data_IF_658055967519
#
_entry.id   IF_658055967519
#
_cell.length_a   1.000
_cell.length_b   1.000
_cell.length_c   1.000
_cell.angle_alpha   90.00
_cell.angle_beta   90.00
_cell.angle_gamma   90.00
#
_symmetry.space_group_name_H-M   'P 1'
#
loop_
_entity.id
_entity.type
_entity.pdbx_description
1 polymer ?
#
# COMPACT_ATOMS: atom_id res chain seq x y z
N UNK A 1 9.73 -21.02 43.06
CA UNK A 1 11.03 -20.59 42.54
C UNK A 1 11.04 -19.39 41.51
N UNK A 2 10.43 -18.12 42.27
CA UNK A 2 9.78 -16.99 40.95
C UNK A 2 10.78 -16.51 40.33
N UNK A 3 11.84 -16.72 39.60
CA UNK A 3 12.80 -15.58 38.77
C UNK A 3 12.20 -14.40 38.23
N UNK A 4 12.72 -13.16 38.44
CA UNK A 4 12.37 -12.01 38.18
C UNK A 4 12.87 -11.97 36.48
N UNK A 5 12.01 -11.47 35.71
CA UNK A 5 12.68 -11.23 34.54
C UNK A 5 13.29 -9.75 34.26
N UNK A 6 14.45 -9.28 33.77
CA UNK A 6 14.91 -8.11 33.32
C UNK A 6 14.51 -7.84 32.12
N UNK A 7 14.41 -6.89 31.28
CA UNK A 7 13.84 -6.33 30.47
C UNK A 7 14.72 -5.06 29.43
N UNK A 8 15.39 -5.39 28.54
CA UNK A 8 15.84 -4.39 27.72
C UNK A 8 14.97 -4.51 25.82
N UNK A 9 14.10 -3.52 26.04
CA UNK A 9 13.50 -3.47 24.73
C UNK A 9 13.75 -1.80 24.44
N UNK A 10 14.48 -1.61 23.70
CA UNK A 10 14.43 -0.27 22.84
C UNK A 10 13.41 0.16 21.91
N UNK A 11 12.63 0.58 22.24
CA UNK A 11 11.76 1.35 21.21
C UNK A 11 12.33 2.46 21.41
N UNK A 12 12.57 3.15 20.31
CA UNK A 12 13.58 4.21 19.49
C UNK A 12 13.07 5.59 19.89
N UNK A 13 12.38 5.73 21.19
CA UNK A 13 11.55 6.91 21.51
C UNK A 13 11.92 6.98 23.25
N UNK A 14 12.64 7.91 23.67
CA UNK A 14 13.04 8.15 25.18
C UNK A 14 12.10 8.76 25.63
N UNK A 15 10.84 8.19 25.92
CA UNK A 15 10.18 8.74 26.74
C UNK A 15 10.48 7.96 28.12
N UNK A 16 10.68 8.27 29.35
CA UNK A 16 11.55 7.85 30.67
C UNK A 16 10.33 7.00 31.47
N UNK A 17 8.73 6.56 30.50
CA UNK A 17 8.09 6.25 31.24
C UNK A 17 8.04 4.77 30.35
N UNK A 18 8.48 3.86 29.25
CA UNK A 18 7.78 3.26 28.58
C UNK A 18 8.99 1.65 28.64
N UNK A 19 9.61 1.34 29.59
CA UNK A 19 10.55 0.69 29.57
C UNK A 19 10.28 -0.85 29.85
N UNK A 20 8.64 -1.07 29.91
CA UNK A 20 8.03 -2.32 29.95
C UNK A 20 7.07 -3.24 28.95
N UNK A 21 7.70 -2.38 28.07
CA UNK A 21 6.84 -2.97 26.15
C UNK A 21 7.60 -3.56 24.92
N UNK A 22 7.17 -4.86 25.03
CA UNK A 22 7.43 -5.88 23.90
C UNK A 22 6.97 -5.65 22.58
N UNK A 23 7.85 -5.71 21.46
CA UNK A 23 7.30 -5.69 20.06
C UNK A 23 6.38 -6.48 19.92
N UNK A 24 4.93 -6.32 19.20
CA UNK A 24 3.90 -7.42 19.04
C UNK A 24 5.21 -8.82 18.35
N UNK A 25 5.27 -8.48 17.04
CA UNK A 25 6.58 -9.46 16.57
C UNK A 25 7.04 -10.06 17.07
N UNK A 26 8.02 -9.98 17.96
CA UNK A 26 8.70 -10.32 19.30
C UNK A 26 7.98 -10.97 20.38
N UNK A 27 6.87 -10.39 20.64
CA UNK A 27 6.22 -10.97 21.62
C UNK A 27 5.49 -12.73 21.73
N UNK A 28 5.64 -13.63 20.76
CA UNK A 28 4.95 -14.53 20.20
C UNK A 28 6.88 -15.42 20.89
N UNK A 29 7.70 -15.06 20.60
CA UNK A 29 9.19 -16.06 21.03
C UNK A 29 10.26 -14.97 22.29
N UNK A 30 9.41 -14.75 23.50
CA UNK A 30 9.64 -13.61 23.98
C UNK A 30 10.41 -14.73 25.17
N UNK A 31 9.99 -15.97 25.38
CA UNK A 31 10.82 -16.53 26.26
C UNK A 31 11.85 -17.25 25.87
N UNK A 32 11.71 -16.94 24.34
CA UNK A 32 13.64 -17.05 23.69
C UNK A 32 14.56 -15.76 23.68
N UNK A 33 14.29 -14.67 23.61
CA UNK A 33 14.89 -13.40 23.72
C UNK A 33 15.01 -13.14 25.52
N UNK A 34 14.38 -13.30 26.37
CA UNK A 34 14.23 -13.09 27.96
C UNK A 34 15.13 -14.15 28.72
N UNK A 35 15.40 -13.84 29.45
CA UNK A 35 16.26 -14.89 30.25
C UNK A 35 15.72 -14.45 32.27
N UNK A 36 15.05 -15.43 33.00
CA UNK A 36 14.60 -15.00 34.14
C UNK A 36 16.21 -14.41 35.27
N UNK A 37 15.92 -13.27 35.77
CA UNK A 37 17.03 -13.31 36.77
C UNK A 37 16.77 -13.78 38.06
N UNK A 38 17.91 -14.02 38.98
CA UNK A 38 17.42 -14.70 40.07
C UNK A 38 17.09 -13.59 40.90
N UNK A 39 16.55 -13.85 41.93
CA UNK A 39 16.09 -12.87 42.73
C UNK A 39 17.01 -12.11 43.81
N UNK A 40 18.61 -12.87 43.90
CA UNK A 40 19.48 -11.99 44.69
C UNK A 40 20.29 -11.39 44.20
N UNK A 41 20.67 -11.64 42.52
CA UNK A 41 21.12 -10.94 41.46
C UNK A 41 20.48 -9.35 41.39
N UNK A 42 19.08 -9.48 41.26
CA UNK A 42 17.97 -8.40 41.16
C UNK A 42 18.46 -7.81 42.34
N UNK A 43 18.18 -7.77 43.61
CA UNK A 43 18.82 -7.11 44.71
C UNK A 43 19.95 -6.50 44.60
N UNK A 44 20.69 -7.44 44.34
CA UNK A 44 22.39 -7.08 44.00
C UNK A 44 22.54 -5.75 43.35
N UNK A 45 21.62 -5.75 42.08
CA UNK A 45 21.41 -4.51 41.50
C UNK A 45 20.88 -3.13 41.61
N UNK A 46 20.08 -3.93 41.97
CA UNK A 46 18.85 -2.98 43.23
C UNK A 46 19.65 -2.16 43.95
N UNK A 47 20.53 -2.32 44.56
CA UNK A 47 21.40 -1.99 45.78
C UNK A 47 22.35 -1.47 45.31
N UNK A 48 23.12 -1.82 44.28
CA UNK A 48 24.35 -0.95 44.01
C UNK A 48 24.03 0.32 42.82
N UNK A 49 22.72 0.24 41.95
CA UNK A 49 22.52 1.05 40.96
C UNK A 49 20.96 1.68 41.26
N UNK A 50 20.40 1.09 42.00
CA UNK A 50 18.66 2.20 42.52
C UNK A 50 18.04 1.25 41.27
N UNK A 51 16.59 1.27 41.18
CA UNK A 51 16.19 1.46 39.42
C UNK A 51 14.39 1.81 40.22
N UNK A 52 13.56 0.96 39.40
CA UNK A 52 12.03 1.33 39.33
C UNK A 52 11.78 -0.48 39.81
N UNK A 53 10.32 -0.92 40.51
CA UNK A 53 10.34 -1.91 40.72
C UNK A 53 10.44 -3.11 39.72
N UNK A 54 10.77 -4.50 40.02
CA UNK A 54 10.56 -5.32 39.14
C UNK A 54 9.67 -5.52 38.27
N UNK A 55 10.06 -5.64 37.17
CA UNK A 55 9.03 -6.11 36.05
C UNK A 55 8.60 -7.41 36.31
N UNK A 56 7.19 -7.97 36.72
CA UNK A 56 6.56 -9.01 37.05
C UNK A 56 6.17 -9.58 35.79
N UNK A 57 5.59 -8.48 34.79
CA UNK A 57 4.72 -9.09 33.44
C UNK A 57 5.42 -8.71 32.52
N UNK A 58 5.66 -8.97 30.82
CA UNK A 58 5.88 -8.49 29.76
C UNK A 58 4.10 -8.03 29.51
N UNK A 59 4.00 -6.64 28.87
CA UNK A 59 3.10 -6.55 28.10
C UNK A 59 3.49 -6.34 26.58
N UNK A 60 2.52 -6.43 25.71
CA UNK A 60 2.93 -5.55 24.27
C UNK A 60 2.86 -4.33 23.97
N UNK A 61 3.59 -3.44 23.79
CA UNK A 61 3.83 -2.15 23.20
C UNK A 61 2.65 -1.61 22.11
N UNK A 62 1.54 -0.90 22.71
CA UNK A 62 0.60 -0.79 22.85
C UNK A 62 0.64 0.34 21.19
N UNK A 63 2.39 1.40 21.06
CA UNK A 63 2.22 2.22 20.25
C UNK A 63 2.47 1.15 18.88
N UNK A 64 3.40 0.22 19.09
CA UNK A 64 3.97 -0.70 17.72
C UNK A 64 2.48 -1.33 17.55
N UNK A 65 1.79 -2.25 18.32
CA UNK A 65 0.85 -2.93 18.03
C UNK A 65 -0.10 -2.16 17.32
N UNK A 66 -0.92 -0.89 17.33
CA UNK A 66 -1.38 -0.11 16.68
C UNK A 66 -0.84 0.80 15.92
N UNK A 67 0.54 0.58 15.37
CA UNK A 67 1.43 0.77 14.08
C UNK A 67 1.11 -0.26 12.94
N UNK A 68 1.16 -1.59 13.62
CA UNK A 68 1.52 -2.75 12.72
C UNK A 68 -0.60 -3.35 12.26
N UNK A 69 -1.66 -2.44 13.45
CA UNK A 69 -2.99 -2.80 12.91
C UNK A 69 -3.15 -1.56 11.97
N UNK A 70 -2.52 -0.48 11.88
CA UNK A 70 -2.51 0.82 10.82
C UNK A 70 -2.39 0.07 9.43
N UNK A 71 -1.10 -0.65 9.45
CA UNK A 71 0.46 -0.78 8.53
C UNK A 71 -1.38 -1.84 7.65
N UNK A 72 -1.28 -2.84 8.40
CA UNK A 72 -2.12 -4.02 7.77
C UNK A 72 -3.71 -4.21 7.41
N UNK A 73 -4.31 -2.46 8.05
CA UNK A 73 -5.44 -2.15 7.54
C UNK A 73 -5.32 -1.24 6.03
N UNK A 74 -4.10 -0.67 5.79
CA UNK A 74 -3.76 0.19 4.49
C UNK A 74 -3.35 -0.69 3.45
N UNK A 75 -2.93 -2.53 4.18
CA UNK A 75 -2.84 -3.23 2.86
C UNK A 75 -3.64 -3.91 2.56
N UNK A 76 -4.60 -4.42 3.73
CA UNK A 76 -5.96 -4.90 3.28
C UNK A 76 -7.04 -3.93 2.32
N UNK A 77 -7.20 -2.76 2.61
CA UNK A 77 -7.70 -1.82 1.77
C UNK A 77 -7.54 -1.64 0.47
N UNK A 78 -6.03 -1.38 0.58
CA UNK A 78 -5.56 -1.41 -1.14
C UNK A 78 -5.53 -2.45 -1.95
N UNK A 79 -5.34 -3.73 -1.35
CA UNK A 79 -5.11 -5.06 -1.99
C UNK A 79 -6.79 -4.84 -1.98
N UNK A 80 -8.48 -5.25 -1.49
CA UNK A 80 -9.31 -5.03 -1.78
C UNK A 80 -10.04 -4.06 -2.84
N UNK A 81 -10.15 -3.18 -2.78
CA UNK A 81 -10.02 -1.85 -3.35
C UNK A 81 -9.75 -2.39 -5.07
N UNK A 82 -8.36 -2.62 -5.15
CA UNK A 82 -8.09 -3.24 -6.45
C UNK A 82 -7.98 -4.41 -6.97
N UNK A 83 -8.42 -5.57 -6.55
CA UNK A 83 -9.05 -6.43 -6.68
C UNK A 83 -10.56 -6.46 -7.27
N UNK A 84 -10.99 -5.27 -6.36
CA UNK A 84 -12.85 -5.12 -6.68
C UNK A 84 -12.67 -4.08 -8.23
N UNK A 85 -11.66 -3.33 -8.32
CA UNK A 85 -11.87 -2.17 -9.74
C UNK A 85 -11.25 -3.60 -10.18
N UNK A 86 -9.94 -4.11 -10.61
CA UNK A 86 -10.00 -5.28 -11.89
C UNK A 86 -10.84 -6.21 -11.72
N UNK A 87 -11.66 -6.98 -11.12
CA UNK A 87 -12.75 -8.04 -11.17
C UNK A 87 -13.64 -7.39 -12.53
N UNK A 88 -13.89 -6.25 -12.41
CA UNK A 88 -14.81 -6.24 -13.74
C UNK A 88 -14.13 -5.27 -14.99
N UNK A 89 -13.06 -6.06 -15.06
CA UNK A 89 -11.90 -5.55 -16.46
C UNK A 89 -11.96 -6.91 -16.77
N UNK A 90 -11.40 -6.91 -18.19
CA UNK A 90 -12.01 -5.82 -19.80
C UNK A 90 -13.38 -6.96 -19.73
N UNK A 91 -14.45 -5.55 -19.38
CA UNK A 91 -15.71 -5.87 -19.25
C UNK A 91 -16.27 -5.35 -20.44
N UNK A 92 -15.61 -4.54 -21.44
CA UNK A 92 -16.02 -4.19 -22.21
C UNK A 92 -14.86 -3.56 -23.51
N UNK A 93 -14.88 -3.43 -24.89
CA UNK A 93 -14.17 -3.23 -25.73
C UNK A 93 -13.62 -1.77 -25.90
N UNK A 94 -14.13 -0.83 -25.73
CA UNK A 94 -14.40 0.51 -25.50
C UNK A 94 -14.06 1.06 -24.62
N UNK A 95 -12.83 0.86 -23.48
CA UNK A 95 -12.35 1.35 -22.39
C UNK A 95 -10.79 2.26 -22.84
N UNK A 96 -10.59 3.41 -22.12
CA UNK A 96 -9.04 3.84 -22.17
C UNK A 96 -8.11 2.64 -21.72
N UNK A 97 -6.99 2.05 -21.72
CA UNK A 97 -5.76 1.94 -21.58
C UNK A 97 -5.08 2.36 -20.59
N UNK A 98 -4.96 2.16 -19.29
CA UNK A 98 -3.49 3.25 -18.71
C UNK A 98 -2.45 1.49 -18.61
N UNK A 99 -1.33 2.02 -18.40
CA UNK A 99 -0.18 1.32 -18.57
C UNK A 99 0.70 1.60 -17.67
N UNK A 100 0.97 0.53 -16.52
CA UNK A 100 1.87 0.53 -15.05
C UNK A 100 3.42 -0.20 -15.20
N UNK A 101 4.71 0.19 -14.79
CA UNK A 101 5.66 -0.61 -14.84
C UNK A 101 5.31 -1.60 -14.26
N UNK A 102 5.57 -2.39 -14.54
CA UNK A 102 5.52 -3.90 -13.42
C UNK A 102 6.55 -4.04 -12.68
N UNK A 103 7.57 -3.48 -12.62
CA UNK A 103 8.60 -2.86 -11.59
C UNK A 103 7.73 -2.36 -10.46
N UNK A 104 7.38 -1.33 -10.71
CA UNK A 104 6.51 -0.67 -9.44
C UNK A 104 5.26 -1.62 -8.91
N UNK A 105 4.98 -2.11 -10.07
CA UNK A 105 3.59 -3.13 -9.52
C UNK A 105 4.30 -4.20 -8.58
N UNK A 106 5.13 -5.03 -8.92
CA UNK A 106 5.57 -6.10 -8.11
C UNK A 106 6.65 -5.29 -7.00
N UNK A 107 6.80 -4.33 -6.43
CA UNK A 107 6.86 -3.92 -5.26
C UNK A 107 5.45 -3.29 -4.51
N UNK A 108 5.00 -2.71 -5.21
CA UNK A 108 3.28 -2.57 -4.50
C UNK A 108 2.47 -3.88 -4.19
N UNK A 109 2.55 -4.79 -5.08
CA UNK A 109 2.16 -6.48 -4.74
C UNK A 109 2.78 -7.38 -3.54
N UNK A 110 4.45 -6.95 -2.97
CA UNK A 110 4.84 -7.95 -1.89
C UNK A 110 4.22 -6.69 -0.88
N UNK A 111 4.34 -5.66 -0.97
CA UNK A 111 3.48 -4.52 0.11
C UNK A 111 2.55 -5.05 0.51
N UNK A 112 1.23 -5.12 0.01
CA UNK A 112 0.22 -5.67 0.27
C UNK A 112 0.02 -6.90 0.76
N UNK A 113 0.65 -7.61 0.02
CA UNK A 113 0.97 -9.03 0.55
C UNK A 113 2.07 -9.33 2.27
N UNK A 114 2.08 -7.79 2.91
CA UNK A 114 2.77 -8.56 3.93
C UNK A 114 3.97 -8.93 3.70
N UNK A 115 4.47 -9.33 2.70
CA UNK A 115 6.12 -9.51 2.70
C UNK A 115 7.50 -8.50 2.72
N UNK A 116 6.87 -7.45 2.55
CA UNK A 116 7.78 -6.23 2.89
C UNK A 116 6.98 -5.22 3.91
N UNK A 117 7.54 -3.77 4.74
CA UNK A 117 7.06 -3.04 5.19
C UNK A 117 6.97 -1.74 4.95
N UNK A 118 7.82 -1.29 3.99
CA UNK A 118 8.08 -0.73 3.45
C UNK A 118 6.95 -0.81 1.85
N UNK A 119 6.30 0.61 1.91
CA UNK A 119 5.22 0.56 0.43
C UNK A 119 6.06 1.25 -0.92
N UNK A 120 5.66 0.51 -1.90
CA UNK A 120 6.23 0.95 -3.49
C UNK A 120 7.18 2.05 -3.84
N UNK A 121 6.55 3.60 -2.94
CA UNK A 121 7.13 4.64 -3.20
C UNK A 121 6.42 5.17 -4.36
N UNK A 122 6.50 6.70 -5.04
CA UNK A 122 5.79 7.43 -6.24
C UNK A 122 6.21 6.23 -7.41
N UNK A 123 4.53 6.56 -8.31
CA UNK A 123 4.34 5.12 -9.42
C UNK A 123 5.78 6.01 -10.33
N UNK A 124 6.44 4.97 -11.10
CA UNK A 124 7.67 5.20 -11.85
C UNK A 124 7.33 4.42 -13.05
N UNK A 125 6.98 5.40 -14.37
CA UNK A 125 6.80 4.58 -15.48
C UNK A 125 8.02 5.22 -16.30
N UNK A 126 8.81 5.61 -15.98
CA UNK A 126 10.51 5.99 -16.64
C UNK A 126 10.88 4.80 -17.41
N UNK A 127 10.89 3.86 -16.96
CA UNK A 127 11.49 2.72 -17.49
C UNK A 127 10.29 2.14 -18.59
N UNK A 128 9.20 2.30 -18.48
CA UNK A 128 8.23 1.66 -20.01
C UNK A 128 7.85 2.75 -20.82
N UNK A 129 8.15 4.14 -21.01
CA UNK A 129 7.84 5.16 -21.45
C UNK A 129 9.01 5.91 -22.25
N UNK A 130 8.90 5.80 -23.66
CA UNK A 130 10.15 6.76 -24.68
C UNK A 130 10.26 7.65 -25.34
N UNK A 131 10.43 8.46 -25.82
CA UNK A 131 10.26 9.68 -25.85
C UNK A 131 11.04 9.55 -27.77
N UNK A 132 10.08 9.01 -28.57
CA UNK A 132 10.53 9.20 -30.03
C UNK A 132 10.03 10.75 -31.07
N UNK A 133 10.92 11.29 -30.68
CA UNK A 133 10.55 12.70 -31.41
C UNK A 133 9.70 13.88 -30.37
N UNK A 134 9.41 14.30 -30.24
CA UNK A 134 7.96 14.50 -29.87
C UNK A 134 6.64 13.79 -29.07
N UNK A 135 6.65 12.53 -29.77
CA UNK A 135 5.67 11.64 -29.32
C UNK A 135 6.33 10.55 -28.08
N UNK A 136 5.67 10.48 -26.87
CA UNK A 136 5.55 9.45 -26.20
C UNK A 136 5.38 7.81 -26.31
N UNK A 137 5.63 7.09 -26.45
CA UNK A 137 5.26 5.48 -26.44
C UNK A 137 6.22 4.76 -25.94
N UNK A 138 5.22 3.53 -25.79
CA UNK A 138 6.08 2.29 -25.09
C UNK A 138 6.90 1.80 -25.87
N UNK A 139 7.94 1.65 -24.79
CA UNK A 139 9.53 0.83 -24.74
C UNK A 139 8.98 -0.73 -25.23
N UNK A 140 9.39 -1.14 -26.44
CA UNK A 140 9.51 -2.57 -27.05
C UNK A 140 9.67 -3.56 -26.38
N UNK A 141 10.74 -3.48 -25.14
CA UNK A 141 11.08 -4.74 -24.51
C UNK A 141 10.82 -3.86 -22.98
N UNK A 142 10.19 -3.13 -22.20
CA UNK A 142 9.54 -2.95 -21.69
C UNK A 142 8.74 -4.09 -20.65
N UNK A 143 8.75 -4.76 -19.49
CA UNK A 143 7.47 -5.17 -18.76
C UNK A 143 6.51 -4.27 -18.17
N UNK A 144 5.25 -3.85 -18.89
CA UNK A 144 4.37 -2.66 -18.23
C UNK A 144 3.20 -4.18 -17.90
N UNK A 145 2.31 -3.64 -16.56
CA UNK A 145 0.85 -4.18 -16.93
C UNK A 145 -0.11 -3.04 -17.61
N UNK A 146 -1.53 -3.84 -17.97
CA UNK A 146 -2.99 -2.60 -18.18
C UNK A 146 -3.94 -2.55 -17.14
N UNK A 147 -4.30 -1.61 -16.58
CA UNK A 147 -5.46 -0.91 -16.13
C UNK A 147 -6.04 -0.23 -16.55
N UNK A 148 -7.44 -0.41 -16.40
CA UNK A 148 -8.83 0.05 -16.29
C UNK A 148 -7.95 1.80 -16.03
N UNK A 149 -9.14 3.05 -16.63
CA UNK A 149 -9.06 4.33 -15.77
C UNK A 149 -9.27 4.14 -14.45
N UNK A 150 -10.17 3.52 -13.95
CA UNK A 150 -10.51 3.85 -12.33
C UNK A 150 -9.23 2.84 -11.45
N UNK A 151 -8.63 1.71 -12.28
CA UNK A 151 -7.58 1.58 -11.02
C UNK A 151 -6.36 1.94 -11.05
N UNK A 152 -5.84 2.68 -12.27
CA UNK A 152 -4.85 3.71 -12.69
C UNK A 152 -5.22 5.05 -11.68
N UNK A 153 -6.67 5.36 -11.86
CA UNK A 153 -6.78 6.63 -10.81
C UNK A 153 -6.33 6.21 -9.51
N UNK A 154 -7.29 5.25 -8.81
CA UNK A 154 -6.70 4.39 -7.66
C UNK A 154 -5.24 4.34 -6.86
N UNK A 155 -4.92 3.57 -7.97
CA UNK A 155 -3.25 4.03 -7.50
C UNK A 155 -2.46 5.01 -7.32
N UNK A 156 -2.87 6.16 -9.05
CA UNK A 156 -2.13 7.21 -8.67
C UNK A 156 -2.46 8.27 -7.55
N UNK A 157 -3.65 8.22 -6.77
CA UNK A 157 -4.52 9.18 -6.08
C UNK A 157 -3.21 8.91 -4.51
N UNK A 158 -2.98 7.58 -4.56
CA UNK A 158 -2.74 7.22 -3.24
C UNK A 158 -1.14 6.97 -3.34
N UNK A 159 -0.34 7.07 -4.35
CA UNK A 159 0.61 6.52 -4.58
C UNK A 159 1.55 7.84 -5.15
N UNK A 160 0.61 8.96 -6.22
CA UNK A 160 1.38 10.08 -6.93
C UNK A 160 2.49 9.44 -7.89
N UNK A 161 3.09 10.01 -8.55
CA UNK A 161 3.76 9.49 -9.81
C UNK A 161 3.61 9.98 -11.26
N UNK A 162 4.60 9.11 -11.90
CA UNK A 162 4.46 8.92 -13.51
C UNK A 162 5.48 9.01 -13.79
N UNK A 163 5.39 8.96 -15.59
CA UNK A 163 4.83 9.60 -16.06
C UNK A 163 3.21 9.09 -15.88
N UNK A 164 2.50 9.14 -16.35
CA UNK A 164 1.27 9.02 -16.90
C UNK A 164 1.03 8.34 -18.08
N UNK A 165 0.78 7.20 -19.02
CA UNK A 165 0.63 7.12 -20.36
C UNK A 165 -0.58 6.15 -20.48
N UNK A 166 -1.41 6.52 -21.15
CA UNK A 166 -2.59 5.69 -21.33
C UNK A 166 -2.92 5.72 -23.11
N UNK A 167 -3.88 5.10 -23.60
CA UNK A 167 -4.23 4.98 -25.04
C UNK A 167 -5.46 5.42 -24.75
N UNK A 168 -5.57 6.67 -25.91
CA UNK A 168 -7.32 6.93 -25.68
C UNK A 168 -8.42 6.24 -26.89
N UNK A 169 -9.25 5.41 -26.45
CA UNK A 169 -10.20 5.04 -27.97
C UNK A 169 -10.81 5.77 -28.22
N UNK A 170 -10.76 6.08 -29.91
CA UNK A 170 -11.84 6.99 -30.89
C UNK A 170 -12.99 6.85 -30.09
N UNK A 171 -13.99 8.05 -29.84
CA UNK A 171 -15.08 7.88 -29.79
C UNK A 171 -15.40 8.07 -30.60
N UNK A 172 -16.43 7.26 -31.31
CA UNK A 172 -16.99 7.19 -32.65
C UNK A 172 -18.45 8.10 -32.29
N UNK A 173 -18.45 9.30 -32.53
CA UNK A 173 -19.43 10.14 -32.51
C UNK A 173 -20.63 9.69 -33.62
N UNK A 174 -21.72 9.08 -33.19
CA UNK A 174 -22.78 9.16 -33.57
C UNK A 174 -23.50 10.18 -33.77
N UNK A 175 -23.01 11.15 -34.81
CA UNK A 175 -24.04 12.11 -35.70
C UNK A 175 -25.02 11.54 -35.53
N UNK A 176 -26.04 12.25 -35.35
CA UNK A 176 -27.89 12.41 -35.20
C UNK A 176 -27.71 13.26 -36.95
N UNK A 177 -27.79 12.18 -37.60
CA UNK A 177 -28.28 11.78 -38.97
C UNK A 177 -30.20 12.68 -38.93
N UNK A 178 -30.17 14.14 -38.72
CA UNK A 178 -31.58 14.24 -39.25
C UNK A 178 -31.85 13.59 -40.46
N UNK A 179 -33.24 12.98 -40.45
CA UNK A 179 -33.94 12.14 -41.60
C UNK A 179 -34.49 13.18 -42.59
N UNK A 180 -33.97 13.82 -43.64
CA UNK A 180 -34.61 14.96 -44.96
C UNK A 180 -35.72 14.63 -45.37
N UNK A 181 -36.50 13.45 -44.34
CA UNK A 181 -38.12 13.38 -44.98
C UNK A 181 -39.04 14.41 -44.28
N UNK A 182 -39.12 15.23 -43.92
CA UNK A 182 -40.30 15.71 -43.11
C UNK A 182 -40.54 17.37 -44.42
N UNK A 183 -40.09 17.47 -44.99
CA UNK A 183 -40.24 18.63 -46.02
C UNK A 183 -40.69 18.97 -46.96
N UNK A 184 -41.51 17.81 -47.47
CA UNK A 184 -42.30 17.51 -48.84
C UNK A 184 -43.70 17.52 -48.72
N UNK A 185 -44.61 18.02 -47.13
CA UNK A 185 -45.92 18.21 -47.38
C UNK A 185 -46.42 19.51 -47.29
N UNK A 186 -45.75 20.14 -47.55
CA UNK A 186 -45.97 21.52 -47.32
C UNK A 186 -46.04 22.03 -48.81
N UNK A 187 -45.81 22.20 -49.64
CA UNK A 187 -46.11 21.85 -51.39
C UNK A 187 -47.90 21.49 -51.88
N UNK A 188 -48.88 21.79 -51.65
CA UNK A 188 -49.85 20.90 -52.42
C UNK A 188 -51.21 21.84 -51.48
N UNK A 189 -51.26 23.21 -51.05
CA UNK A 189 -52.39 23.89 -51.46
C UNK A 189 -52.20 25.30 -52.09
N UNK A 190 -52.59 25.48 -53.18
CA UNK A 190 -53.33 26.60 -53.98
C UNK A 190 -53.89 26.26 -55.07
#
# INVERSE_FOLDING_TARGET
>A
MSGLKVFFSLCGQLSFLFLLAVHPLKFEKIHEITVPLPQSVWVHLLNRFGGGPPATTLNICRHCKRALDELERRRQREMETFKRLNHDYPANENVDVYFISLRWFKLWEVFVKGQEDDPPGPIDNSNIIVLKGNTKVLRASSEYGQLSRETWTFLHDIYDGGPVFFYEEEKDNEEEKQDPRDEEEDIQQE
#
